data_IF_746025128345
#
_entry.id   IF_746025128345
#
_cell.length_a   1.000
_cell.length_b   1.000
_cell.length_c   1.000
_cell.angle_alpha   90.00
_cell.angle_beta   90.00
_cell.angle_gamma   90.00
#
_symmetry.space_group_name_H-M   'P 1'
#
loop_
_entity.id
_entity.type
_entity.pdbx_description
1 polymer ?
#
# COMPACT_ATOMS: atom_id res chain seq x y z
N UNK A 1 13.71 6.93 35.93
CA UNK A 1 12.29 6.20 35.89
C UNK A 1 11.50 6.84 35.56
N UNK A 2 11.45 7.16 34.32
CA UNK A 2 10.97 7.35 33.00
C UNK A 2 9.24 8.26 33.29
N UNK A 3 9.08 9.40 33.10
CA UNK A 3 7.67 9.91 32.86
C UNK A 3 6.84 8.92 31.78
N UNK A 4 7.18 8.19 31.30
CA UNK A 4 6.66 7.47 30.13
C UNK A 4 5.97 6.18 30.49
N UNK A 5 6.94 5.42 31.30
CA UNK A 5 6.23 4.31 32.45
C UNK A 5 5.61 4.79 33.30
N UNK A 6 5.31 5.54 34.09
CA UNK A 6 4.27 6.27 34.75
C UNK A 6 2.93 6.31 34.44
N UNK A 7 2.89 6.91 33.43
CA UNK A 7 1.59 7.39 32.47
C UNK A 7 1.13 6.02 31.78
N UNK A 8 2.04 5.05 31.71
CA UNK A 8 1.49 3.69 30.93
C UNK A 8 1.33 2.40 32.24
N UNK A 9 1.43 3.05 33.55
CA UNK A 9 1.18 2.26 34.53
C UNK A 9 -0.47 2.78 34.43
N UNK A 10 -0.96 4.32 34.46
CA UNK A 10 -2.60 4.53 34.66
C UNK A 10 -2.93 4.65 33.65
N UNK A 11 -2.47 4.46 32.49
CA UNK A 11 -3.71 3.25 31.44
C UNK A 11 -3.61 1.84 31.50
N UNK A 12 -4.83 1.34 32.38
CA UNK A 12 -4.95 -0.21 32.24
C UNK A 12 -5.14 -0.78 30.86
N UNK A 13 -4.34 -0.32 29.67
CA UNK A 13 -3.84 -1.22 28.45
C UNK A 13 -2.90 -2.13 28.77
N UNK A 14 -3.88 -3.46 27.66
CA UNK A 14 -3.83 -4.01 27.19
C UNK A 14 -2.27 -4.60 26.58
N UNK A 15 -1.22 -5.15 27.02
CA UNK A 15 -0.14 -5.66 26.74
C UNK A 15 0.57 -5.29 25.62
N UNK A 16 -0.64 -5.40 24.06
CA UNK A 16 -0.53 -5.50 23.01
C UNK A 16 -0.38 -3.72 22.79
N UNK A 17 -1.59 -3.21 23.13
CA UNK A 17 -1.83 -2.24 23.06
C UNK A 17 -0.37 -1.13 23.67
N UNK A 18 -0.24 -1.48 24.62
CA UNK A 18 1.21 -0.92 25.10
C UNK A 18 2.06 -1.02 23.75
N UNK A 19 2.62 -2.30 23.19
CA UNK A 19 3.99 -2.67 22.29
C UNK A 19 3.57 -1.59 21.05
N UNK A 20 1.93 -1.63 20.47
CA UNK A 20 1.56 -0.95 19.70
C UNK A 20 1.88 0.34 19.51
N UNK A 21 1.93 1.19 20.96
CA UNK A 21 1.71 2.63 21.06
C UNK A 21 2.83 3.12 20.70
N UNK A 22 3.86 2.28 21.33
CA UNK A 22 5.48 2.30 21.54
C UNK A 22 5.97 1.73 20.26
N UNK A 23 5.36 1.45 19.50
CA UNK A 23 5.81 1.53 18.43
C UNK A 23 5.72 1.87 17.52
N UNK A 24 4.26 3.48 17.28
CA UNK A 24 4.20 4.62 17.00
C UNK A 24 4.71 5.57 17.51
N UNK A 25 4.91 5.13 18.50
CA UNK A 25 5.93 6.68 19.27
C UNK A 25 7.19 6.76 18.62
N UNK A 26 8.27 5.25 18.90
CA UNK A 26 9.01 5.18 17.76
C UNK A 26 9.41 5.85 16.23
N UNK A 27 8.61 5.16 15.89
CA UNK A 27 8.29 6.13 14.10
C UNK A 27 7.93 7.44 14.21
N UNK A 28 6.99 7.85 15.46
CA UNK A 28 7.26 9.63 15.53
C UNK A 28 8.34 10.11 15.55
N UNK A 29 9.02 9.76 16.79
CA UNK A 29 10.41 10.14 16.89
C UNK A 29 11.33 10.25 16.16
N UNK A 30 11.13 9.25 14.96
CA UNK A 30 12.39 9.21 13.81
C UNK A 30 11.94 10.51 12.69
N UNK A 31 10.56 10.86 13.14
CA UNK A 31 10.19 11.81 12.30
C UNK A 31 10.68 12.76 12.69
N UNK A 32 10.83 13.93 13.67
CA UNK A 32 11.23 14.27 14.23
C UNK A 32 12.46 14.44 13.82
N UNK A 33 13.39 13.82 13.97
CA UNK A 33 15.16 13.59 13.48
C UNK A 33 15.28 14.18 12.06
N UNK A 34 14.47 13.69 11.69
CA UNK A 34 14.32 14.44 10.02
C UNK A 34 14.07 15.70 10.15
N UNK A 35 13.48 16.63 11.28
CA UNK A 35 12.78 18.07 11.31
C UNK A 35 14.18 18.16 11.77
N UNK A 36 15.08 17.86 13.17
CA UNK A 36 16.28 18.70 13.72
C UNK A 36 16.87 18.77 12.15
N UNK A 37 17.23 17.66 11.46
CA UNK A 37 18.57 17.68 10.40
C UNK A 37 18.15 18.71 9.57
N UNK A 38 17.14 19.68 9.55
CA UNK A 38 17.03 21.16 8.75
C UNK A 38 17.40 21.94 9.83
N UNK A 39 18.06 21.55 10.70
CA UNK A 39 19.28 22.75 11.96
C UNK A 39 20.30 22.79 11.54
N UNK A 40 20.56 21.81 10.86
CA UNK A 40 21.96 21.97 9.94
C UNK A 40 22.00 22.43 8.66
N UNK A 41 22.82 23.38 8.60
CA UNK A 41 22.74 24.00 7.41
C UNK A 41 23.46 23.05 5.99
N UNK A 42 24.36 22.36 6.41
CA UNK A 42 24.83 20.95 5.21
C UNK A 42 23.33 20.07 4.92
N UNK A 43 22.95 19.78 6.06
CA UNK A 43 21.75 18.86 5.91
C UNK A 43 20.18 19.72 5.40
N UNK A 44 20.38 20.65 5.90
CA UNK A 44 19.06 21.68 5.13
C UNK A 44 18.89 21.69 3.65
N UNK A 45 19.59 21.94 2.73
CA UNK A 45 19.86 21.71 1.51
C UNK A 45 18.80 20.92 1.13
N UNK A 46 19.77 19.32 1.48
CA UNK A 46 19.19 17.59 1.09
C UNK A 46 16.79 17.79 1.41
N UNK A 47 16.90 18.38 2.20
CA UNK A 47 15.71 18.12 2.94
C UNK A 47 14.58 19.33 2.21
N UNK A 48 15.35 20.08 1.66
CA UNK A 48 14.74 21.08 0.88
C UNK A 48 14.08 20.58 -0.33
N UNK A 49 14.81 20.15 -0.80
CA UNK A 49 14.73 18.84 -2.33
C UNK A 49 14.16 18.50 -1.91
N UNK A 50 14.01 17.45 -0.63
CA UNK A 50 13.35 16.25 -0.49
C UNK A 50 11.74 16.68 -0.63
N UNK A 51 11.38 17.91 0.31
CA UNK A 51 10.10 18.40 0.30
C UNK A 51 9.73 18.89 -0.91
N UNK A 52 10.51 20.19 -2.20
CA UNK A 52 10.06 19.76 -3.30
C UNK A 52 9.61 18.35 -4.25
N UNK A 53 10.31 17.54 -4.43
CA UNK A 53 10.08 16.10 -4.60
C UNK A 53 8.45 15.55 -4.15
N UNK A 54 8.60 15.76 -3.02
CA UNK A 54 7.49 15.34 -2.24
C UNK A 54 5.95 16.12 -3.17
N UNK A 55 6.07 17.15 -3.11
CA UNK A 55 4.94 18.04 -3.42
C UNK A 55 4.97 17.79 -5.38
N UNK A 56 5.63 17.20 -5.77
CA UNK A 56 5.97 17.40 -7.05
C UNK A 56 5.10 15.83 -7.53
N UNK A 57 5.75 14.82 -6.23
CA UNK A 57 5.28 13.37 -6.71
C UNK A 57 3.56 13.52 -6.29
N UNK A 58 3.02 14.15 -5.50
CA UNK A 58 1.72 14.12 -5.14
C UNK A 58 0.42 13.78 -6.20
N UNK A 59 0.30 14.94 -7.19
CA UNK A 59 -0.34 14.91 -8.14
C UNK A 59 -0.11 13.79 -9.35
N UNK A 60 0.47 13.04 -9.13
CA UNK A 60 1.53 11.65 -10.08
C UNK A 60 0.61 10.72 -9.18
N UNK A 61 1.27 10.88 -7.68
CA UNK A 61 0.14 9.67 -6.99
C UNK A 61 -1.12 9.28 -7.09
N UNK A 62 -1.63 10.34 -7.00
CA UNK A 62 -3.45 10.87 -6.86
C UNK A 62 -3.61 9.92 -8.38
N UNK A 63 -2.79 10.43 -9.75
CA UNK A 63 -3.28 9.84 -11.09
C UNK A 63 -3.20 8.58 -10.74
N UNK A 64 -1.94 7.72 -10.34
CA UNK A 64 -1.69 6.38 -9.89
C UNK A 64 -2.64 5.55 -9.29
N UNK A 65 -3.26 6.51 -8.35
CA UNK A 65 -4.39 6.40 -7.45
C UNK A 65 -5.36 5.48 -8.19
N UNK A 66 -5.73 6.36 -9.35
CA UNK A 66 -7.07 6.24 -10.00
C UNK A 66 -6.28 5.51 -11.14
N UNK A 67 -5.70 5.48 -11.97
CA UNK A 67 -5.09 4.40 -12.77
C UNK A 67 -5.39 2.74 -12.22
N UNK A 68 -4.77 2.72 -11.06
CA UNK A 68 -4.76 1.20 -9.77
C UNK A 68 -6.63 1.07 -10.02
N UNK A 69 -6.94 2.11 -9.21
CA UNK A 69 -8.68 1.87 -9.36
C UNK A 69 -9.55 1.45 -10.29
N UNK A 70 -9.17 1.82 -11.68
CA UNK A 70 -9.71 1.57 -12.83
C UNK A 70 -9.25 -0.10 -12.88
N UNK A 71 -7.97 -0.42 -12.91
CA UNK A 71 -7.69 -1.83 -13.44
C UNK A 71 -8.46 -2.88 -12.11
N UNK A 72 -8.51 -2.38 -11.06
CA UNK A 72 -8.85 -3.29 -10.06
C UNK A 72 -10.07 -3.57 -9.97
N UNK A 73 -11.19 -2.36 -10.38
CA UNK A 73 -12.57 -2.62 -10.83
C UNK A 73 -12.52 -3.56 -11.88
N UNK A 74 -11.58 -3.36 -13.12
CA UNK A 74 -11.73 -4.41 -14.30
C UNK A 74 -11.33 -5.68 -13.60
N UNK A 75 -10.17 -6.39 -13.21
CA UNK A 75 -9.61 -7.26 -12.28
C UNK A 75 -10.85 -8.01 -11.55
N UNK A 76 -11.48 -7.24 -10.26
CA UNK A 76 -12.50 -7.75 -9.44
C UNK A 76 -13.77 -8.54 -10.70
N UNK A 77 -14.66 -8.07 -11.23
CA UNK A 77 -15.21 -7.99 -12.27
C UNK A 77 -14.74 -9.61 -13.35
N UNK A 78 -13.87 -9.91 -13.61
CA UNK A 78 -13.65 -11.37 -14.34
C UNK A 78 -13.33 -11.90 -12.98
N UNK A 79 -12.61 -11.62 -11.96
CA UNK A 79 -12.52 -12.84 -10.66
C UNK A 79 -14.14 -13.25 -9.96
N UNK A 80 -15.51 -12.06 -10.20
CA UNK A 80 -16.57 -12.63 -9.67
C UNK A 80 -16.78 -13.33 -11.24
N UNK A 81 -16.55 -12.92 -12.10
CA UNK A 81 -17.27 -14.05 -13.65
C UNK A 81 -16.60 -15.61 -13.85
N UNK A 82 -15.36 -15.70 -13.10
CA UNK A 82 -14.72 -16.80 -12.50
C UNK A 82 -15.71 -17.45 -11.54
N UNK A 83 -15.64 -17.07 -10.35
CA UNK A 83 -16.84 -17.77 -9.08
C UNK A 83 -17.73 -18.32 -9.58
N UNK A 84 -18.60 -17.43 -10.39
CA UNK A 84 -19.76 -17.47 -11.16
C UNK A 84 -19.71 -18.88 -11.18
N UNK A 85 -18.78 -18.88 -12.33
CA UNK A 85 -18.81 -20.33 -13.23
C UNK A 85 -18.10 -21.64 -12.46
N UNK A 86 -17.69 -21.65 -11.57
CA UNK A 86 -17.52 -22.64 -10.00
C UNK A 86 -16.20 -22.96 -10.47
N UNK A 87 -15.04 -22.03 -10.78
CA UNK A 87 -13.31 -22.06 -10.90
C UNK A 87 -12.59 -22.26 -9.50
N UNK A 88 -11.97 -22.30 -9.25
CA UNK A 88 -11.50 -22.50 -7.88
C UNK A 88 -10.35 -21.59 -7.87
N UNK A 89 -9.64 -21.45 -8.75
CA UNK A 89 -8.69 -20.11 -8.93
C UNK A 89 -9.24 -18.65 -8.95
N UNK A 90 -8.98 -17.84 -7.75
CA UNK A 90 -9.23 -17.03 -8.00
C UNK A 90 -8.20 -15.94 -8.07
N UNK A 91 -8.36 -14.81 -8.76
CA UNK A 91 -7.48 -13.19 -9.37
C UNK A 91 -6.81 -12.56 -8.27
N UNK A 92 -7.55 -12.76 -7.38
CA UNK A 92 -7.94 -11.83 -5.99
C UNK A 92 -7.68 -12.78 -5.22
N UNK A 93 -6.79 -13.44 -4.44
CA UNK A 93 -6.26 -14.11 -3.06
C UNK A 93 -6.81 -13.09 -2.39
N UNK A 94 -7.56 -13.44 -0.89
CA UNK A 94 -7.97 -12.61 0.29
C UNK A 94 -7.10 -12.14 0.95
N UNK A 95 -6.42 -11.03 1.34
CA UNK A 95 -5.41 -10.27 1.94
C UNK A 95 -6.46 -9.36 3.28
N UNK A 96 -7.69 -8.94 3.37
CA UNK A 96 -8.21 -8.22 4.16
C UNK A 96 -9.35 -8.72 4.25
N UNK A 97 -9.97 -9.92 3.02
CA UNK A 97 -11.22 -10.53 3.17
C UNK A 97 -12.82 -9.34 2.48
N UNK A 98 -12.19 -8.23 1.93
CA UNK A 98 -13.10 -7.60 1.49
C UNK A 98 -12.57 -7.54 -0.13
N UNK A 99 -13.76 -8.07 -1.23
CA UNK A 99 -13.38 -8.07 -2.38
C UNK A 99 -12.94 -6.97 -3.20
N UNK A 100 -13.12 -5.67 -2.77
CA UNK A 100 -12.96 -4.51 -3.47
C UNK A 100 -11.62 -4.11 -3.05
N UNK A 101 -10.77 -4.32 -1.57
CA UNK A 101 -9.86 -3.89 -1.26
C UNK A 101 -9.00 -4.67 -1.59
N UNK A 102 -9.48 -6.50 -1.75
CA UNK A 102 -8.15 -7.26 -2.19
C UNK A 102 -7.94 -7.21 -3.61
N UNK A 103 -8.86 -6.82 -4.06
CA UNK A 103 -8.43 -6.12 -5.63
C UNK A 103 -7.65 -4.99 -5.99
N UNK A 104 -7.89 -4.18 -5.49
CA UNK A 104 -7.26 -2.73 -5.16
C UNK A 104 -5.44 -3.17 -4.31
N UNK A 105 -5.18 -3.87 -3.58
CA UNK A 105 -3.86 -3.82 -3.14
C UNK A 105 -3.41 -5.07 -4.20
N UNK A 106 -4.20 -6.21 -4.46
CA UNK A 106 -3.84 -6.98 -5.64
C UNK A 106 -3.14 -6.35 -6.87
N UNK A 107 -3.74 -5.12 -7.26
CA UNK A 107 -3.36 -4.47 -8.89
C UNK A 107 -2.26 -3.05 -8.24
N UNK A 108 -2.31 -3.12 -7.05
CA UNK A 108 -1.05 -2.01 -6.64
C UNK A 108 0.04 -3.05 -6.54
N UNK A 109 0.17 -4.08 -5.79
CA UNK A 109 1.57 -4.95 -6.01
C UNK A 109 2.04 -5.04 -7.49
N UNK A 110 0.97 -5.51 -8.23
CA UNK A 110 1.35 -5.89 -9.53
C UNK A 110 1.53 -4.98 -10.22
N UNK A 111 1.57 -3.79 -9.65
CA UNK A 111 1.98 -2.14 -10.56
C UNK A 111 3.43 -1.75 -9.90
N UNK A 112 3.67 -2.69 -8.65
CA UNK A 112 5.18 -2.55 -8.22
C UNK A 112 6.06 -3.76 -8.49
N UNK A 113 5.14 -4.63 -9.01
CA UNK A 113 6.09 -5.33 -10.38
C UNK A 113 5.81 -6.66 -9.53
N UNK A 114 5.10 -7.03 -8.66
CA UNK A 114 4.89 -8.61 -8.17
C UNK A 114 3.80 -9.44 -8.76
N UNK A 115 4.37 -10.24 -9.59
CA UNK A 115 3.75 -10.99 -10.28
C UNK A 115 2.94 -12.61 -10.01
N UNK A 116 1.79 -12.64 -9.88
CA UNK A 116 1.34 -13.95 -9.47
C UNK A 116 0.76 -14.45 -10.81
N UNK A 117 1.26 -15.36 -11.84
CA UNK A 117 1.50 -15.65 -12.56
C UNK A 117 0.26 -16.98 -12.88
N UNK A 118 0.24 -17.43 -11.80
CA UNK A 118 -0.11 -18.77 -11.47
C UNK A 118 -1.67 -18.91 -11.73
N UNK A 119 -1.90 -18.08 -11.60
CA UNK A 119 -3.55 -17.64 -11.21
C UNK A 119 -4.10 -17.28 -12.51
N UNK A 120 -3.44 -16.38 -13.42
CA UNK A 120 -3.81 -16.25 -15.01
C UNK A 120 -4.34 -17.26 -16.18
N UNK A 121 -3.78 -18.33 -15.52
CA UNK A 121 -4.15 -19.67 -16.34
C UNK A 121 -5.72 -20.10 -15.97
N UNK A 122 -6.86 -19.67 -16.51
CA UNK A 122 -8.45 -19.78 -16.67
C UNK A 122 -8.96 -19.35 -17.70
N UNK A 123 -10.58 -19.28 -17.39
CA UNK A 123 -11.15 -18.44 -17.79
C UNK A 123 -10.59 -17.28 -18.20
N UNK A 124 -11.11 -16.47 -19.39
CA UNK A 124 -10.93 -15.34 -20.17
C UNK A 124 -9.37 -14.59 -20.31
N UNK A 125 -8.07 -15.90 -19.79
CA UNK A 125 -7.28 -15.79 -19.91
C UNK A 125 -6.22 -14.71 -20.73
N UNK A 126 -6.93 -14.29 -21.86
CA UNK A 126 -6.76 -13.51 -23.18
C UNK A 126 -7.00 -12.34 -22.51
N UNK A 127 -8.38 -12.07 -21.93
CA UNK A 127 -8.56 -10.99 -21.37
C UNK A 127 -7.59 -10.27 -20.21
N UNK A 128 -7.42 -11.31 -19.37
CA UNK A 128 -6.20 -11.02 -17.89
C UNK A 128 -4.92 -10.83 -18.55
N UNK A 129 -4.68 -11.18 -19.00
CA UNK A 129 -3.09 -10.62 -19.75
C UNK A 129 -3.15 -9.53 -20.59
N UNK A 130 -4.10 -9.56 -21.12
CA UNK A 130 -4.67 -7.63 -22.11
C UNK A 130 -4.32 -6.71 -20.94
N UNK A 131 -4.83 -7.01 -19.52
CA UNK A 131 -5.08 -6.20 -18.77
C UNK A 131 -3.92 -5.92 -17.67
N UNK A 132 -3.06 -6.98 -18.06
CA UNK A 132 -2.11 -7.37 -16.79
C UNK A 132 -0.85 -6.51 -17.63
N UNK A 133 -0.97 -6.18 -18.67
CA UNK A 133 0.21 -5.99 -19.64
C UNK A 133 -0.48 -4.15 -20.14
N UNK A 134 -1.15 -3.91 -19.86
CA UNK A 134 -1.58 -2.83 -20.08
C UNK A 134 -1.51 -1.85 -18.20
N UNK A 135 -2.02 -2.74 -17.48
CA UNK A 135 -1.60 -2.06 -15.82
C UNK A 135 -0.15 -2.04 -15.98
N UNK A 136 0.88 -2.94 -15.86
CA UNK A 136 2.09 -2.71 -16.16
C UNK A 136 2.67 -1.42 -17.01
N UNK A 137 2.50 -1.24 -18.30
CA UNK A 137 2.95 -0.37 -19.05
C UNK A 137 2.18 1.27 -18.26
N UNK A 138 1.48 1.07 -17.94
CA UNK A 138 0.64 2.96 -17.40
C UNK A 138 0.78 2.94 -16.08
N UNK A 139 1.37 1.57 -15.42
CA UNK A 139 1.69 2.04 -13.55
C UNK A 139 3.16 2.35 -13.24
N UNK A 140 4.28 1.43 -14.35
CA UNK A 140 5.07 1.06 -14.26
C UNK A 140 5.86 2.72 -15.14
#
# INVERSE_FOLDING_TARGET
>A
MNALTMFLHAVHAEVRTQKLLAAVAMFMMYIKLFYWLRLFESTAAFIRMLYEIINDIVPFLTFLVCCIAMFANSMLILDQSRRINGEEDSLIGPVFGVNFLDAFVRTYLVALGEFDIEAFNGLDSSLVWCFFLLTTFIAQ
#
